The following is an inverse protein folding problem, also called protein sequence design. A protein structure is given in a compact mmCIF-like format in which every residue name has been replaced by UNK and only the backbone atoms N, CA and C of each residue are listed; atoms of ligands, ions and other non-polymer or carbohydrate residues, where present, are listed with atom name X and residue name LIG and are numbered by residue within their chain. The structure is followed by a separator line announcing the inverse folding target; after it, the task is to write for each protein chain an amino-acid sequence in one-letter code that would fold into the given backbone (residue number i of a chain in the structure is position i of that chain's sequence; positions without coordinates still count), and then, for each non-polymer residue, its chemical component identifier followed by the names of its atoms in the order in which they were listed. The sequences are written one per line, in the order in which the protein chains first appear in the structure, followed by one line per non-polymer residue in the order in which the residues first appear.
data_IF_091516559859
#
_entry.id   IF_091516559859
#
_cell.length_a   1.000
_cell.length_b   1.000
_cell.length_c   1.000
_cell.angle_alpha   90.00
_cell.angle_beta   90.00
_cell.angle_gamma   90.00
#
_symmetry.space_group_name_H-M   'P 1'
#
loop_
_entity.id
_entity.type
_entity.pdbx_description
1 polymer ?
#
# COMPACT_ATOMS: atom_id res chain seq x y z
N UNK A 1 -9.27 2.47 -16.18
CA UNK A 1 -8.26 3.71 -15.41
C UNK A 1 -8.74 3.42 -13.74
N UNK A 2 -10.10 3.29 -13.48
CA UNK A 2 -10.63 2.94 -12.13
C UNK A 2 -9.38 1.86 -11.05
N UNK A 3 -10.21 0.91 -12.11
CA UNK A 3 -9.73 -0.85 -12.02
C UNK A 3 -7.80 -0.96 -11.68
N UNK A 4 -7.06 -0.81 -12.02
CA UNK A 4 -5.26 -0.71 -11.51
C UNK A 4 -5.83 -0.34 -10.12
N UNK A 5 -5.94 1.19 -10.03
CA UNK A 5 -5.46 1.98 -8.65
C UNK A 5 -6.36 1.00 -7.79
N UNK A 6 -7.61 0.63 -8.13
CA UNK A 6 -7.93 -0.25 -6.61
C UNK A 6 -7.20 -1.71 -6.48
N UNK A 7 -6.99 -2.13 -7.66
CA UNK A 7 -5.75 -3.24 -7.07
C UNK A 7 -4.09 -2.39 -6.50
N UNK A 8 -4.35 -1.58 -6.52
CA UNK A 8 -2.84 -1.21 -6.15
C UNK A 8 -2.84 -0.71 -4.56
N UNK A 9 -4.49 -0.29 -4.30
CA UNK A 9 -4.69 0.37 -3.49
C UNK A 9 -4.95 -1.31 -2.51
N UNK A 10 -5.79 -2.25 -2.81
CA UNK A 10 -5.84 -3.75 -1.95
C UNK A 10 -4.02 -3.87 -1.75
N UNK A 11 -3.47 -3.77 -2.68
CA UNK A 11 -2.23 -4.82 -2.38
C UNK A 11 -1.19 -3.66 -1.32
N UNK A 12 -1.66 -2.51 -1.51
CA UNK A 12 -0.93 -1.33 -0.09
C UNK A 12 -1.45 -1.94 1.23
N UNK A 13 -3.24 -2.10 1.03
CA UNK A 13 -3.72 -2.75 2.05
C UNK A 13 -3.06 -3.87 3.09
N UNK A 14 -3.12 -5.07 2.15
CA UNK A 14 -2.05 -6.09 2.25
C UNK A 14 -0.87 -5.79 2.99
N UNK A 15 -0.05 -5.30 2.18
CA UNK A 15 1.34 -5.23 2.54
C UNK A 15 1.25 -4.29 3.97
N UNK A 16 0.42 -3.38 4.57
CA UNK A 16 0.26 -2.69 5.74
C UNK A 16 -0.09 -3.62 6.59
N UNK A 17 -1.43 -4.34 6.34
CA UNK A 17 -1.36 -5.32 6.98
C UNK A 17 -0.43 -6.69 7.61
N UNK A 18 0.19 -6.86 6.91
CA UNK A 18 1.82 -7.88 6.77
C UNK A 18 2.34 -7.28 7.89
N UNK A 19 2.96 -6.24 7.15
CA UNK A 19 3.81 -5.22 8.22
C UNK A 19 3.63 -5.04 9.80
N UNK A 20 2.36 -5.13 10.05
CA UNK A 20 1.50 -4.65 11.51
C UNK A 20 1.67 -6.07 12.24
N UNK A 21 1.60 -7.32 11.43
CA UNK A 21 1.05 -8.28 11.87
C UNK A 21 2.44 -9.14 12.21
N UNK A 22 3.80 -9.05 11.08
CA UNK A 22 4.87 -9.58 11.42
C UNK A 22 5.65 -8.65 12.12
N UNK A 23 5.20 -7.58 12.92
CA UNK A 23 5.63 -6.45 13.43
C UNK A 23 7.39 -6.27 13.04
N UNK A 24 7.42 -6.31 11.77
CA UNK A 24 8.75 -5.81 11.06
C UNK A 24 9.07 -4.33 11.86
N UNK A 25 10.47 -4.92 12.59
CA UNK A 25 11.37 -3.69 13.03
C UNK A 25 10.35 -3.41 14.12
N UNK A 26 9.70 -3.83 15.07
CA UNK A 26 8.90 -3.42 16.01
C UNK A 26 7.31 -2.21 15.78
N UNK A 27 7.37 -2.11 14.12
CA UNK A 27 6.60 -0.98 13.59
C UNK A 27 5.01 -1.23 14.50
N UNK A 28 4.59 -2.64 14.63
CA UNK A 28 3.20 -3.08 15.27
C UNK A 28 3.19 -2.65 16.48
N UNK A 29 4.06 -2.61 17.51
CA UNK A 29 4.70 -2.33 18.55
C UNK A 29 4.73 -0.98 18.78
N UNK A 30 5.30 -0.30 17.94
CA UNK A 30 5.83 1.47 17.97
C UNK A 30 4.37 1.83 17.54
N UNK A 31 3.83 1.24 16.67
CA UNK A 31 2.29 2.27 16.05
C UNK A 31 0.92 1.76 16.96
N UNK A 32 0.88 0.84 17.24
CA UNK A 32 0.05 0.28 19.02
C UNK A 32 0.30 0.43 20.09
N UNK A 33 1.90 0.62 20.08
CA UNK A 33 2.48 0.96 21.75
C UNK A 33 1.55 2.10 22.32
N UNK A 34 1.74 2.37 23.68
CA UNK A 34 0.93 3.64 24.20
C UNK A 34 1.00 4.91 23.82
N UNK A 35 1.96 5.13 23.18
CA UNK A 35 2.35 6.47 22.77
C UNK A 35 1.82 6.63 21.41
N UNK A 36 1.50 5.37 20.73
CA UNK A 36 0.86 5.34 19.07
C UNK A 36 -0.31 5.67 18.96
N UNK A 37 -1.24 6.45 18.66
CA UNK A 37 -2.83 6.15 17.84
C UNK A 37 -3.01 6.16 16.74
N UNK A 38 -4.44 6.12 16.30
CA UNK A 38 -4.83 5.90 15.21
C UNK A 38 -4.17 6.59 13.94
N UNK A 39 -3.63 7.64 14.13
CA UNK A 39 -3.07 8.30 13.39
C UNK A 39 -1.80 7.98 12.19
N UNK A 40 -0.77 7.66 13.29
CA UNK A 40 0.53 6.49 12.33
C UNK A 40 0.23 5.68 11.40
N UNK A 41 -1.38 4.78 11.79
CA UNK A 41 -1.45 3.67 11.19
C UNK A 41 -2.33 4.19 10.30
N UNK A 42 -3.22 5.42 9.99
CA UNK A 42 -3.94 6.10 8.52
C UNK A 42 -2.47 6.60 7.98
N UNK A 43 -1.52 6.75 8.36
CA UNK A 43 -0.89 7.77 7.40
C UNK A 43 0.42 6.57 6.93
N UNK A 44 0.73 5.36 7.33
CA UNK A 44 1.16 4.37 7.25
C UNK A 44 0.53 3.84 5.98
N UNK A 45 -0.55 3.39 5.95
CA UNK A 45 -1.97 2.78 5.25
C UNK A 45 -1.92 3.95 4.42
N UNK A 46 -1.81 5.24 4.31
CA UNK A 46 -2.32 5.65 3.31
C UNK A 46 -1.23 6.14 2.20
N UNK A 47 0.33 6.04 2.68
CA UNK A 47 1.05 5.99 2.41
C UNK A 47 1.64 4.87 1.36
N UNK A 48 1.25 3.38 1.83
CA UNK A 48 1.77 2.81 1.01
C UNK A 48 0.46 2.53 0.30
N UNK A 49 -0.85 2.38 0.47
CA UNK A 49 -2.08 3.12 -0.95
C UNK A 49 -1.68 3.72 -1.88
N UNK A 50 -0.83 5.17 -1.81
CA UNK A 50 -0.13 6.16 -2.62
C UNK A 50 0.75 6.05 -3.44
N UNK A 51 1.85 5.09 -2.96
CA UNK A 51 2.89 4.18 -3.49
C UNK A 51 2.33 2.97 -4.55
N UNK A 52 1.83 1.56 -3.94
CA UNK A 52 0.97 0.81 -4.42
C UNK A 52 0.09 1.08 -6.06
N UNK A 53 -0.79 2.10 -5.27
CA UNK A 53 -1.58 2.53 -6.89
C UNK A 53 -0.91 3.55 -7.56
N UNK A 54 -0.07 4.18 -7.53
CA UNK A 54 0.45 4.75 -8.45
C UNK A 54 2.00 3.98 -9.54
N UNK A 55 2.17 2.29 -9.04
CA UNK A 55 2.69 1.57 -9.44
C UNK A 55 2.05 1.01 -10.21
N UNK A 56 0.73 0.51 -10.01
CA UNK A 56 -0.34 -0.09 -10.64
C UNK A 56 -0.41 0.83 -11.85
N UNK A 57 -1.00 2.05 -11.71
CA UNK A 57 -1.76 2.75 -12.78
C UNK A 57 -0.12 2.99 -13.63
N UNK A 58 1.28 3.15 -13.31
CA UNK A 58 2.49 3.60 -14.17
C UNK A 58 2.63 1.78 -15.13
N UNK A 59 2.60 1.15 -14.30
CA UNK A 59 2.20 -0.38 -14.89
C UNK A 59 1.13 -1.12 -16.18
N UNK A 60 -0.16 -0.13 -15.54
CA UNK A 60 -0.45 -0.25 -17.45
C UNK A 60 -0.74 0.53 -18.10
N UNK A 61 -0.06 2.04 -17.72
CA UNK A 61 0.64 2.40 -18.88
C UNK A 61 1.39 2.24 -19.78
N UNK A 62 2.57 1.24 -18.76
CA UNK A 62 3.98 0.95 -19.45
C UNK A 62 3.03 -0.62 -20.52
N UNK A 63 2.18 -1.01 -19.94
CA UNK A 63 1.03 -2.53 -20.98
C UNK A 63 0.74 -2.01 -22.24
N UNK A 64 0.07 -0.72 -22.38
CA UNK A 64 -0.26 -0.41 -23.31
C UNK A 64 0.47 -0.33 -24.70
N UNK A 65 1.52 0.00 -24.33
CA UNK A 65 3.13 -0.37 -25.87
C UNK A 65 2.92 -1.90 -26.10
N UNK A 66 2.48 -2.71 -25.26
CA UNK A 66 2.59 -4.09 -25.36
C UNK A 66 1.55 -4.89 -25.83
N UNK A 67 0.38 -4.26 -26.31
CA UNK A 67 -0.68 -5.14 -26.75
C UNK A 67 -0.06 -5.07 -28.46
N UNK A 68 0.03 -6.84 -28.96
CA UNK A 68 -0.03 -7.34 -30.11
C UNK A 68 -1.29 -7.11 -30.95
N UNK A 69 -0.62 -6.76 -32.49
CA UNK A 69 -1.93 -6.47 -33.04
C UNK A 69 -2.73 -7.47 -33.28
#
# INVERSE_FOLDING_TARGET
MVLPGLAGALGGLVAVAGLLFLDVGSLGTLVLGPAGGLVPVGLLSAGFMITFGSAAIGASIMSLGTDPD
#
